data_IF_472225239304
#
_entry.id   IF_472225239304
#
_cell.length_a   1.000
_cell.length_b   1.000
_cell.length_c   1.000
_cell.angle_alpha   90.00
_cell.angle_beta   90.00
_cell.angle_gamma   90.00
#
_symmetry.space_group_name_H-M   'P 1'
#
loop_
_entity.id
_entity.type
_entity.pdbx_description
1 polymer ?
#
# COMPACT_ATOMS: atom_id res chain seq x y z
N UNK A 1 -9.32 7.42 27.84
CA UNK A 1 -8.77 7.65 27.19
C UNK A 1 -7.57 7.40 26.26
N UNK A 2 -7.88 6.79 25.57
CA UNK A 2 -6.98 6.45 24.79
C UNK A 2 -5.71 7.26 24.45
N UNK A 3 -4.78 6.98 25.09
CA UNK A 3 -3.63 7.91 24.38
C UNK A 3 -3.12 7.26 23.16
N UNK A 4 -3.24 7.92 21.72
CA UNK A 4 -1.96 7.15 20.91
C UNK A 4 -1.03 7.38 21.23
N UNK A 5 -0.32 6.68 20.86
CA UNK A 5 1.45 6.66 21.07
C UNK A 5 1.98 6.86 19.94
N UNK A 6 2.65 7.14 19.27
CA UNK A 6 3.77 7.18 18.36
C UNK A 6 4.43 6.07 18.07
N UNK A 7 5.00 5.52 19.16
CA UNK A 7 6.14 4.41 19.19
C UNK A 7 5.24 3.46 18.73
N UNK A 8 4.28 3.43 19.69
CA UNK A 8 3.59 2.14 20.44
C UNK A 8 2.12 1.63 19.32
N UNK A 9 1.77 3.25 18.45
CA UNK A 9 0.82 2.53 17.45
C UNK A 9 1.07 3.29 16.40
N UNK A 10 1.59 4.19 16.73
CA UNK A 10 2.15 4.59 14.77
C UNK A 10 3.27 3.83 13.90
N UNK A 11 4.57 3.04 14.55
CA UNK A 11 5.97 2.87 14.24
C UNK A 11 5.21 1.52 13.69
N UNK A 12 4.35 0.83 14.49
CA UNK A 12 3.94 -0.52 14.32
C UNK A 12 3.79 -0.63 13.19
N UNK A 13 3.07 0.46 12.16
CA UNK A 13 1.99 0.20 11.13
C UNK A 13 3.32 0.52 9.91
N UNK A 14 4.72 0.94 10.10
CA UNK A 14 5.69 0.86 8.92
C UNK A 14 5.20 0.32 8.16
N UNK A 15 5.36 -1.28 8.50
CA UNK A 15 5.45 -1.89 7.34
C UNK A 15 3.88 -2.39 6.62
N UNK A 16 3.11 -2.32 6.96
CA UNK A 16 1.69 -2.04 6.33
C UNK A 16 1.87 -1.17 5.24
N UNK A 17 1.96 0.04 6.00
CA UNK A 17 2.33 1.50 4.80
C UNK A 17 3.32 1.02 3.91
N UNK A 18 4.23 0.39 4.39
CA UNK A 18 5.38 0.40 3.11
C UNK A 18 4.47 -0.73 2.26
N UNK A 19 3.90 -2.06 2.76
CA UNK A 19 3.29 -2.68 1.86
C UNK A 19 2.48 -2.13 0.71
N UNK A 20 1.35 -1.37 1.37
CA UNK A 20 0.30 -0.66 0.66
C UNK A 20 1.25 0.18 -0.80
N UNK A 21 2.10 1.15 0.14
CA UNK A 21 2.91 1.72 -0.67
C UNK A 21 3.26 1.05 -2.26
N UNK A 22 3.79 0.05 -1.93
CA UNK A 22 4.72 -0.99 -2.50
C UNK A 22 3.47 -1.17 -4.11
N UNK A 23 2.84 -1.46 -3.52
CA UNK A 23 1.72 -2.30 -4.09
C UNK A 23 1.24 -1.47 -5.01
N UNK A 24 1.45 -0.29 -4.77
CA UNK A 24 0.20 1.25 -5.41
C UNK A 24 1.68 1.64 -6.49
N UNK A 25 2.89 1.60 -6.00
CA UNK A 25 3.95 2.62 -6.87
C UNK A 25 4.45 1.48 -7.67
N UNK A 26 5.01 0.34 -7.08
CA UNK A 26 5.98 -0.94 -7.60
C UNK A 26 7.04 -0.16 -7.64
N UNK A 27 7.71 0.78 -6.69
CA UNK A 27 8.94 0.97 -6.58
C UNK A 27 9.33 1.71 -5.04
N UNK A 28 10.35 1.08 -4.41
CA UNK A 28 11.05 1.08 -3.31
C UNK A 28 11.41 2.64 -2.92
N UNK A 29 11.52 2.79 -3.46
CA UNK A 29 12.76 4.24 -3.24
C UNK A 29 11.26 4.94 -2.78
N UNK A 30 10.22 4.96 -4.04
CA UNK A 30 8.66 5.95 -3.54
C UNK A 30 8.10 5.26 -2.37
N UNK A 31 8.35 4.10 -2.18
CA UNK A 31 7.38 3.82 -0.98
C UNK A 31 7.95 3.77 0.20
N UNK A 32 8.83 4.49 -0.09
CA UNK A 32 10.05 4.10 1.67
C UNK A 32 9.50 5.54 2.06
N UNK A 33 9.98 6.59 0.74
CA UNK A 33 9.20 8.19 0.28
C UNK A 33 8.19 8.62 1.02
N UNK A 34 7.20 7.15 0.70
CA UNK A 34 5.75 7.73 1.20
C UNK A 34 5.73 7.25 2.67
N UNK A 35 6.23 6.21 3.01
CA UNK A 35 6.10 5.77 4.23
C UNK A 35 6.25 6.88 5.62
N UNK A 36 7.68 7.90 5.17
CA UNK A 36 7.83 8.89 6.02
C UNK A 36 7.18 9.65 6.30
N UNK A 37 6.78 10.16 4.35
CA UNK A 37 6.05 11.53 4.97
C UNK A 37 4.02 11.15 5.19
N UNK A 38 3.79 9.58 5.72
CA UNK A 38 2.84 9.31 5.95
C UNK A 38 2.83 9.46 7.33
N UNK A 39 4.29 9.03 7.93
CA UNK A 39 4.29 9.20 9.58
C UNK A 39 4.18 10.56 10.13
N UNK A 40 5.15 11.58 8.94
CA UNK A 40 4.69 12.86 9.26
C UNK A 40 3.65 13.32 9.26
N UNK A 41 2.57 12.86 8.47
CA UNK A 41 1.77 14.09 8.23
C UNK A 41 0.51 13.33 9.49
N UNK A 42 0.73 11.83 10.26
CA UNK A 42 0.07 11.53 10.92
C UNK A 42 0.77 12.17 12.24
N UNK A 43 1.75 12.43 12.30
CA UNK A 43 2.16 13.09 13.08
C UNK A 43 1.82 14.56 13.98
N UNK A 44 2.06 15.29 12.56
CA UNK A 44 0.95 16.88 12.40
C UNK A 44 -0.23 16.49 12.98
N UNK A 45 -1.28 15.35 12.77
CA UNK A 45 -1.77 15.42 13.27
C UNK A 45 -2.56 14.85 14.47
N UNK A 46 -1.32 14.93 15.30
CA UNK A 46 -1.72 13.97 16.80
C UNK A 46 -2.51 14.91 17.28
N UNK A 47 -3.03 16.06 17.36
CA UNK A 47 -3.60 16.73 18.60
C UNK A 47 -5.10 16.41 18.01
N UNK A 48 -5.48 15.72 16.93
CA UNK A 48 -6.63 15.58 16.50
C UNK A 48 -6.97 13.83 16.94
N UNK A 49 -5.86 12.86 17.10
CA UNK A 49 -5.79 11.78 16.95
C UNK A 49 -7.16 11.39 18.06
N UNK A 50 -7.81 11.97 18.81
CA UNK A 50 -8.77 11.07 19.97
C UNK A 50 -9.96 11.34 18.94
N UNK A 51 -9.68 12.38 18.12
CA UNK A 51 -10.93 12.37 17.24
C UNK A 51 -11.40 11.12 16.49
N UNK A 52 -10.08 10.58 15.81
CA UNK A 52 -10.34 9.23 14.95
C UNK A 52 -10.79 8.38 15.34
N UNK A 53 -11.20 7.42 14.44
CA UNK A 53 -12.19 6.17 14.92
C UNK A 53 -10.93 5.16 15.02
N UNK A 54 -9.86 5.39 13.57
CA UNK A 54 -8.87 4.31 13.75
C UNK A 54 -7.69 4.71 13.07
N UNK A 55 -6.77 4.83 13.94
CA UNK A 55 -5.24 5.66 13.65
C UNK A 55 -4.73 4.83 12.47
N UNK A 56 -4.81 3.69 12.44
CA UNK A 56 -4.62 2.63 11.09
C UNK A 56 -4.91 2.99 10.25
N UNK A 57 -6.13 3.07 10.28
CA UNK A 57 -7.44 3.26 8.89
C UNK A 57 -6.83 4.62 8.30
N UNK A 58 -6.97 5.92 9.34
CA UNK A 58 -6.28 6.92 8.83
C UNK A 58 -4.91 6.95 8.36
N UNK A 59 -3.70 6.21 8.73
CA UNK A 59 -2.41 6.34 8.28
C UNK A 59 -2.47 5.52 7.21
N UNK A 60 -2.97 4.81 6.50
CA UNK A 60 -3.49 4.22 5.67
C UNK A 60 -4.10 4.89 3.93
N UNK A 61 -5.10 5.36 4.87
CA UNK A 61 -5.69 6.16 3.42
C UNK A 61 -4.39 7.32 2.83
N UNK A 62 -3.76 7.90 4.94
CA UNK A 62 -3.36 9.17 3.97
C UNK A 62 -1.49 8.55 2.99
N UNK A 63 -1.35 7.17 3.37
CA UNK A 63 -0.18 6.62 2.88
C UNK A 63 -0.92 6.32 0.80
N UNK A 64 -1.95 5.28 0.98
CA UNK A 64 -2.80 6.03 -0.30
C UNK A 64 -2.79 6.70 -1.11
N UNK A 65 -3.42 8.13 -0.59
CA UNK A 65 -3.64 9.44 -1.14
C UNK A 65 -1.74 9.73 -1.29
N UNK A 66 -0.92 9.62 -0.71
CA UNK A 66 0.09 10.01 -1.40
C UNK A 66 1.22 8.64 -2.79
N UNK A 67 0.51 7.90 -2.02
CA UNK A 67 1.20 6.82 -3.40
C UNK A 67 0.58 7.55 -4.73
N UNK A 68 -0.77 7.69 -4.91
CA UNK A 68 -1.51 7.74 -5.83
C UNK A 68 -1.03 9.41 -6.12
N UNK A 69 -0.95 10.31 -5.44
CA UNK A 69 0.04 11.13 -6.16
C UNK A 69 0.87 10.97 -6.63
N UNK A 70 2.15 10.43 -5.82
CA UNK A 70 3.20 9.99 -6.46
C UNK A 70 3.24 9.18 -8.07
N UNK A 71 2.15 8.34 -8.69
CA UNK A 71 2.44 8.10 -9.45
C UNK A 71 1.87 8.95 -10.85
N UNK A 72 1.26 10.13 -10.41
CA UNK A 72 0.19 11.00 -11.07
C UNK A 72 1.30 11.65 -11.26
N UNK A 73 2.43 12.01 -10.67
CA UNK A 73 3.75 13.15 -10.98
C UNK A 73 4.31 12.64 -12.18
N UNK A 74 4.72 11.62 -11.87
CA UNK A 74 5.59 10.27 -12.77
C UNK A 74 4.84 9.86 -13.95
N UNK A 75 3.86 9.91 -14.00
CA UNK A 75 3.12 10.00 -14.99
C UNK A 75 2.81 10.27 -16.18
N UNK A 76 3.04 11.81 -15.75
CA UNK A 76 3.14 12.70 -16.29
C UNK A 76 4.89 13.08 -16.86
N UNK A 77 5.31 12.68 -16.42
CA UNK A 77 6.76 12.72 -16.73
C UNK A 77 7.45 12.31 -17.52
N UNK A 78 7.08 11.25 -17.31
CA UNK A 78 7.65 10.52 -18.06
C UNK A 78 7.68 8.95 -17.80
N UNK A 79 8.19 8.75 -18.20
CA UNK A 79 7.53 7.46 -19.14
C UNK A 79 8.73 6.95 -18.62
N UNK A 80 9.40 7.06 -18.18
CA UNK A 80 10.20 6.27 -17.72
C UNK A 80 10.05 4.90 -17.87
N UNK A 81 9.58 4.55 -18.04
CA UNK A 81 9.13 3.74 -17.90
C UNK A 81 10.20 2.74 -17.78
N UNK A 82 11.31 3.05 -18.92
CA UNK A 82 12.03 2.45 -18.68
C UNK A 82 12.85 1.76 -17.92
N UNK A 83 12.74 2.88 -17.06
CA UNK A 83 13.74 2.19 -15.79
C UNK A 83 12.86 1.34 -15.12
N UNK A 84 12.11 1.01 -15.44
CA UNK A 84 11.84 0.15 -14.66
C UNK A 84 12.05 -0.75 -15.07
N UNK A 85 12.66 -1.19 -15.31
CA UNK A 85 13.14 -2.50 -15.69
C UNK A 85 13.94 -2.92 -15.18
N UNK A 86 14.38 -2.65 -15.31
CA UNK A 86 15.11 -2.58 -14.77
C UNK A 86 15.68 -3.01 -14.20
N UNK A 87 15.70 -3.42 -13.56
CA UNK A 87 16.11 -4.45 -12.65
C UNK A 87 15.81 -5.59 -12.44
N UNK A 88 15.92 -5.68 -12.09
CA UNK A 88 15.56 -6.94 -12.35
C UNK A 88 16.30 -7.34 -11.86
N UNK A 89 16.44 -7.51 -11.11
CA UNK A 89 17.62 -8.19 -10.38
C UNK A 89 17.79 -9.38 -10.05
N UNK A 90 17.95 -9.73 -10.29
CA UNK A 90 18.21 -10.88 -9.96
C UNK A 90 18.26 -11.93 -9.28
N UNK A 91 18.49 -12.27 -9.19
CA UNK A 91 18.47 -13.72 -9.23
C UNK A 91 18.92 -13.93 -8.65
N UNK A 92 19.47 -13.84 -8.55
CA UNK A 92 20.33 -15.20 -8.09
C UNK A 92 20.13 -15.95 -7.77
N UNK A 93 20.57 -16.29 -7.16
CA UNK A 93 20.36 -17.05 -6.18
C UNK A 93 19.31 -18.43 -6.93
N UNK A 94 19.15 -18.62 -6.65
CA UNK A 94 18.08 -19.62 -6.40
C UNK A 94 17.82 -21.05 -7.03
N UNK A 95 17.87 -21.35 -6.23
CA UNK A 95 18.21 -22.62 -5.69
C UNK A 95 16.08 -23.09 -6.94
N UNK A 96 16.42 -24.17 -7.29
CA UNK A 96 15.56 -24.87 -8.29
C UNK A 96 13.89 -24.55 -7.41
N UNK A 97 14.05 -25.11 -6.38
CA UNK A 97 12.88 -25.33 -5.78
C UNK A 97 12.10 -23.80 -5.00
N UNK A 98 13.17 -23.10 -5.11
CA UNK A 98 12.99 -21.43 -4.56
C UNK A 98 11.94 -21.14 -5.52
N UNK A 99 13.00 -21.57 -6.96
CA UNK A 99 12.30 -20.65 -8.01
C UNK A 99 11.46 -21.22 -8.12
N UNK A 100 10.84 -22.51 -8.03
CA UNK A 100 9.03 -23.03 -8.23
C UNK A 100 8.26 -22.29 -7.59
N UNK A 101 8.95 -22.18 -6.20
CA UNK A 101 8.00 -21.34 -4.85
C UNK A 101 7.16 -19.86 -5.59
N UNK A 102 8.37 -19.19 -5.42
CA UNK A 102 8.40 -17.76 -6.20
C UNK A 102 7.69 -17.63 -7.50
N UNK A 103 7.83 -18.67 -8.35
CA UNK A 103 6.85 -18.55 -9.67
C UNK A 103 5.90 -18.63 -8.84
N UNK A 104 5.08 -18.90 -8.36
CA UNK A 104 3.78 -18.81 -7.85
C UNK A 104 3.31 -17.50 -7.31
N UNK A 105 3.99 -17.62 -6.18
CA UNK A 105 4.27 -16.18 -5.60
C UNK A 105 4.24 -14.82 -6.46
N UNK A 106 5.01 -14.95 -7.60
CA UNK A 106 5.22 -13.81 -8.99
C UNK A 106 4.42 -13.66 -9.32
N UNK A 107 3.74 -14.81 -9.74
CA UNK A 107 2.46 -14.75 -10.60
C UNK A 107 1.48 -14.20 -9.89
N UNK A 108 1.01 -14.48 -8.50
CA UNK A 108 0.25 -13.72 -7.83
C UNK A 108 0.38 -12.38 -7.89
N UNK A 109 1.78 -12.15 -7.52
CA UNK A 109 1.72 -10.75 -7.56
C UNK A 109 1.95 -9.95 -8.78
N UNK A 110 2.27 -10.57 -9.72
CA UNK A 110 1.99 -9.78 -11.52
C UNK A 110 0.48 -9.73 -11.44
N UNK A 111 -0.35 -10.54 -11.03
CA UNK A 111 -1.32 -10.39 -11.51
C UNK A 111 -2.52 -9.74 -10.97
N UNK A 112 -2.09 -9.43 -9.48
CA UNK A 112 -2.68 -8.05 -8.82
C UNK A 112 -2.25 -6.80 -9.15
N UNK A 113 -0.73 -6.81 -9.51
CA UNK A 113 -0.01 -5.50 -9.92
C UNK A 113 -0.45 -5.01 -11.80
N UNK A 114 -1.64 -5.52 -12.16
CA UNK A 114 -2.42 -5.31 -13.56
C UNK A 114 -3.32 -5.04 -13.15
N UNK A 115 -4.29 -4.97 -11.62
CA UNK A 115 -5.29 -4.38 -12.02
C UNK A 115 -5.04 -3.61 -11.60
N UNK A 116 -6.65 -2.62 -12.64
CA UNK A 116 -6.82 -1.28 -12.02
C UNK A 116 -6.50 -0.94 -9.99
N UNK A 117 -6.30 0.38 -10.20
CA UNK A 117 -5.80 0.38 -8.83
C UNK A 117 -6.86 0.28 -7.61
N UNK A 118 -7.85 0.76 -7.85
CA UNK A 118 -8.74 0.44 -6.48
C UNK A 118 -9.04 -1.22 -6.51
N UNK A 119 -9.24 -1.92 -7.78
CA UNK A 119 -9.32 -3.75 -7.43
C UNK A 119 -8.05 -3.85 -6.64
N UNK A 120 -6.58 -3.50 -7.18
CA UNK A 120 -5.18 -3.72 -6.58
C UNK A 120 -5.43 -3.15 -5.13
N UNK A 121 -5.58 -2.32 -5.06
CA UNK A 121 -5.40 -1.47 -3.62
C UNK A 121 -6.58 -2.56 -2.41
N UNK A 122 -7.79 -2.90 -3.06
CA UNK A 122 -8.84 -3.71 -2.42
C UNK A 122 -8.53 -4.64 -1.91
N UNK A 123 -7.57 -5.59 -3.04
CA UNK A 123 -7.23 -6.66 -2.80
C UNK A 123 -5.80 -7.25 -1.76
N UNK A 124 -5.44 -6.04 -1.67
CA UNK A 124 -3.76 -5.58 -0.93
C UNK A 124 -4.69 -5.67 0.89
N UNK A 125 -5.48 -4.91 0.64
CA UNK A 125 -6.15 -4.63 2.16
C UNK A 125 -6.83 -5.97 2.59
N UNK A 126 -7.24 -6.27 1.77
CA UNK A 126 -8.30 -7.72 2.16
C UNK A 126 -7.67 -9.00 2.43
N UNK A 127 -6.68 -8.99 1.45
CA UNK A 127 -5.91 -10.29 1.30
C UNK A 127 -4.64 -10.44 1.81
N UNK A 128 -4.25 -9.27 2.18
CA UNK A 128 -2.83 -9.42 2.91
C UNK A 128 -2.68 -8.16 4.33
N UNK A 129 -3.65 -7.31 4.29
CA UNK A 129 -3.35 -6.79 5.62
C UNK A 129 -4.86 -7.06 6.24
N UNK A 130 -6.10 -8.23 6.04
CA UNK A 130 -7.22 -8.92 7.15
C UNK A 130 -7.64 -7.50 7.17
N UNK A 131 -8.07 -6.51 6.28
CA UNK A 131 -9.55 -5.64 6.75
C UNK A 131 -10.50 -5.59 6.43
N UNK A 132 -11.38 -5.76 7.47
CA UNK A 132 -12.81 -5.80 7.17
C UNK A 132 -13.34 -4.73 5.93
N UNK A 133 -14.55 -5.35 5.25
CA UNK A 133 -14.74 -4.61 3.86
C UNK A 133 -14.90 -2.85 4.22
N UNK A 134 -15.95 -2.69 5.49
CA UNK A 134 -16.12 -1.39 6.29
C UNK A 134 -14.79 -0.87 6.14
N UNK A 135 -13.62 -0.99 6.73
CA UNK A 135 -12.23 -0.40 6.72
C UNK A 135 -11.88 -0.24 5.60
N UNK A 136 -11.80 -1.51 4.50
CA UNK A 136 -11.26 -0.70 3.45
C UNK A 136 -12.26 0.21 2.87
N UNK A 137 -13.51 0.18 2.95
CA UNK A 137 -14.30 1.45 2.31
C UNK A 137 -13.62 2.48 2.93
N UNK A 138 -13.34 2.29 4.32
CA UNK A 138 -13.26 3.96 4.95
C UNK A 138 -11.74 3.78 4.48
N UNK A 139 -10.79 3.74 3.91
CA UNK A 139 -9.60 3.47 3.60
C UNK A 139 -9.93 4.13 2.25
N UNK A 140 -10.73 3.82 1.56
CA UNK A 140 -10.63 4.54 0.09
C UNK A 140 -11.06 5.19 -0.44
N UNK A 141 -12.37 5.49 0.86
CA UNK A 141 -13.33 6.36 1.03
C UNK A 141 -14.40 5.92 -0.61
N UNK A 142 -14.84 4.74 -0.43
CA UNK A 142 -15.95 4.49 -1.21
C UNK A 142 -16.74 3.47 0.15
N UNK A 143 -17.75 2.82 -0.91
CA UNK A 143 -18.78 2.54 -0.61
C UNK A 143 -18.48 0.52 -0.12
N UNK A 144 -19.47 0.05 0.76
CA UNK A 144 -18.54 -1.53 1.42
C UNK A 144 -18.95 -1.90 -0.12
N UNK A 145 -19.73 -1.72 -1.00
CA UNK A 145 -20.48 -2.19 -1.86
C UNK A 145 -19.41 -2.04 -2.86
N UNK A 146 -19.10 -0.90 -2.87
CA UNK A 146 -17.97 -0.92 -4.04
C UNK A 146 -16.82 -1.58 -3.78
N UNK A 147 -16.31 -2.06 -2.47
CA UNK A 147 -15.17 -2.60 -1.89
C UNK A 147 -15.22 -4.12 -2.60
N UNK A 148 -16.99 -4.74 -2.24
CA UNK A 148 -17.07 -6.02 -2.86
C UNK A 148 -17.13 -5.93 -4.40
N UNK A 149 -17.38 -5.53 -4.96
CA UNK A 149 -17.25 -5.30 -6.55
C UNK A 149 -16.23 -5.56 -6.61
N UNK A 150 -15.12 -4.31 -6.49
CA UNK A 150 -13.65 -4.37 -6.16
C UNK A 150 -12.83 -5.75 -6.11
N UNK A 151 -13.38 -6.50 -5.34
CA UNK A 151 -12.94 -7.66 -4.65
C UNK A 151 -13.20 -8.74 -5.49
N UNK A 152 -14.75 -8.64 -5.62
CA UNK A 152 -14.86 -10.29 -6.47
C UNK A 152 -15.35 -9.90 -8.16
N UNK A 153 -14.64 -9.05 -8.92
CA UNK A 153 -14.77 -8.69 -9.94
C UNK A 153 -13.34 -9.35 -10.59
#
# INVERSE_FOLDING_TARGET
MNKISFRNDILPLKDKLYRLAMRITLNERDAEDIVQDTLIKVWNRRERWDELESIEAFSLTVCRNLALDSIKRKGHGNPSIEDTHAEKPDLTANPYEEMLQNDRVQLVRDIINALPEKQKTSMQLREFEGKSYREIAQIMEITEEQVKINIFR
#
